data_IF_168700799216
#
_entry.id   IF_168700799216
#
_cell.length_a   1.000
_cell.length_b   1.000
_cell.length_c   1.000
_cell.angle_alpha   90.00
_cell.angle_beta   90.00
_cell.angle_gamma   90.00
#
_symmetry.space_group_name_H-M   'P 1'
#
loop_
_entity.id
_entity.type
_entity.pdbx_description
1 polymer ?
#
# COMPACT_ATOMS: atom_id res chain seq x y z
N UNK A 1 -41.53 58.02 -16.27
CA UNK A 1 -41.77 56.70 -15.50
C UNK A 1 -41.27 55.06 -15.73
N UNK A 2 -40.61 54.87 -14.96
CA UNK A 2 -39.87 53.01 -14.93
C UNK A 2 -40.67 52.48 -14.54
N UNK A 3 -40.51 51.39 -16.58
CA UNK A 3 -40.91 50.18 -16.01
C UNK A 3 -39.47 48.78 -16.97
N UNK A 4 -38.99 48.78 -15.79
CA UNK A 4 -38.13 47.86 -15.70
C UNK A 4 -38.39 46.24 -16.63
N UNK A 5 -37.85 45.51 -17.03
CA UNK A 5 -37.87 44.15 -17.58
C UNK A 5 -37.09 43.68 -17.17
N UNK A 6 -36.97 42.57 -16.17
CA UNK A 6 -36.33 41.96 -15.55
C UNK A 6 -35.65 40.73 -16.48
N UNK A 7 -34.22 40.74 -16.63
CA UNK A 7 -33.45 39.51 -17.55
C UNK A 7 -33.47 38.77 -16.46
N UNK A 8 -34.24 37.53 -16.56
CA UNK A 8 -33.99 36.11 -15.21
C UNK A 8 -32.94 35.46 -16.24
N UNK A 9 -31.68 35.68 -16.18
CA UNK A 9 -30.57 34.86 -15.97
C UNK A 9 -30.48 33.70 -14.93
N UNK A 10 -31.69 32.84 -15.38
CA UNK A 10 -31.11 31.47 -14.67
C UNK A 10 -30.01 30.90 -14.74
N UNK A 11 -28.61 31.66 -14.17
CA UNK A 11 -27.64 30.66 -14.19
C UNK A 11 -27.56 29.16 -13.91
N UNK A 12 -28.12 28.16 -14.05
CA UNK A 12 -27.84 26.76 -13.62
C UNK A 12 -26.19 26.85 -13.58
N UNK A 13 -25.84 27.39 -12.47
CA UNK A 13 -24.77 26.98 -11.88
C UNK A 13 -24.75 25.34 -11.79
N UNK A 14 -24.34 24.57 -12.84
CA UNK A 14 -23.75 23.31 -11.91
C UNK A 14 -22.52 23.54 -11.13
N UNK A 15 -22.76 22.79 -10.44
CA UNK A 15 -21.52 23.46 -9.19
C UNK A 15 -20.27 22.24 -9.53
N UNK A 16 -19.49 22.69 -10.87
CA UNK A 16 -18.04 22.91 -10.93
C UNK A 16 -17.48 23.02 -9.37
N UNK A 17 -17.36 21.80 -8.80
CA UNK A 17 -16.31 21.89 -7.16
C UNK A 17 -15.66 22.82 -7.79
N UNK A 18 -15.29 23.63 -7.88
CA UNK A 18 -13.77 23.98 -7.50
C UNK A 18 -13.20 23.73 -6.49
N UNK A 19 -11.93 23.12 -6.84
CA UNK A 19 -11.27 22.66 -5.43
C UNK A 19 -11.06 23.83 -4.73
N UNK A 20 -10.49 23.57 -3.21
CA UNK A 20 -10.26 24.64 -1.86
C UNK A 20 -9.13 24.33 -1.59
N UNK A 21 -8.41 25.46 -1.40
CA UNK A 21 -7.29 25.38 -0.90
C UNK A 21 -7.34 26.31 0.35
N UNK A 22 -7.05 25.88 1.65
CA UNK A 22 -6.99 26.71 3.10
C UNK A 22 -5.97 26.36 3.07
N UNK A 23 -5.34 27.63 3.37
CA UNK A 23 -4.22 27.66 4.13
C UNK A 23 -4.01 28.55 5.21
N UNK A 24 -5.25 28.87 5.77
CA UNK A 24 -5.78 29.68 7.07
C UNK A 24 -4.98 28.92 8.23
N UNK A 25 -5.06 27.61 8.34
CA UNK A 25 -4.92 26.61 9.58
C UNK A 25 -3.59 25.76 9.52
N UNK A 26 -4.15 24.97 10.20
CA UNK A 26 -2.66 23.82 10.66
C UNK A 26 -3.75 22.59 11.02
N UNK A 27 -4.18 21.85 10.26
CA UNK A 27 -3.49 20.91 8.65
C UNK A 27 -4.13 22.19 7.59
N UNK A 28 -2.92 22.50 6.28
CA UNK A 28 -3.26 23.03 5.09
C UNK A 28 -4.17 22.08 4.45
N UNK A 29 -5.31 22.37 4.03
CA UNK A 29 -6.11 21.83 3.53
C UNK A 29 -6.01 21.87 1.79
N UNK A 30 -6.33 20.81 0.99
CA UNK A 30 -7.00 20.88 -0.10
C UNK A 30 -8.12 19.65 -0.46
N UNK A 31 -9.07 20.24 -0.89
CA UNK A 31 -10.46 19.67 -1.18
C UNK A 31 -11.19 19.77 -2.39
N UNK A 32 -11.65 18.65 -3.22
CA UNK A 32 -11.69 18.49 -4.22
C UNK A 32 -13.42 17.35 -3.98
N UNK A 33 -14.19 17.37 -5.05
CA UNK A 33 -14.94 16.73 -5.04
C UNK A 33 -15.25 15.41 -4.64
N UNK A 34 -15.45 15.33 -3.44
CA UNK A 34 -15.66 14.00 -2.87
C UNK A 34 -14.16 13.80 -2.16
N UNK A 35 -13.30 14.05 -2.02
CA UNK A 35 -11.97 13.63 -1.52
C UNK A 35 -11.57 15.47 -0.59
N UNK A 36 -10.87 14.97 0.42
CA UNK A 36 -10.03 15.61 0.68
C UNK A 36 -8.32 15.61 1.44
N UNK A 37 -7.20 15.73 1.34
CA UNK A 37 -5.82 15.56 1.90
C UNK A 37 -5.61 16.63 2.99
N UNK A 38 -5.53 16.79 3.69
CA UNK A 38 -4.87 17.71 5.05
C UNK A 38 -3.26 17.26 5.23
N UNK A 39 -2.66 18.27 5.25
CA UNK A 39 -1.04 18.22 5.41
C UNK A 39 -0.75 18.97 6.32
N UNK A 40 0.13 18.72 7.15
CA UNK A 40 0.58 19.29 8.41
C UNK A 40 1.28 20.85 7.70
N UNK A 41 1.25 21.66 8.32
CA UNK A 41 1.84 22.96 7.78
C UNK A 41 2.78 23.31 7.66
N UNK A 42 3.56 22.63 9.14
CA UNK A 42 5.00 23.00 9.69
C UNK A 42 6.26 22.42 8.66
N UNK A 43 5.67 20.78 8.05
CA UNK A 43 6.83 20.09 7.18
C UNK A 43 5.98 19.50 5.70
N UNK A 44 4.40 19.68 5.74
CA UNK A 44 3.91 19.41 4.55
C UNK A 44 3.53 17.92 4.85
N UNK A 45 3.78 16.80 5.94
CA UNK A 45 3.32 15.78 6.26
C UNK A 45 1.98 15.55 6.12
N UNK A 46 2.09 14.61 4.97
CA UNK A 46 0.25 14.33 4.74
C UNK A 46 0.07 13.89 6.23
N UNK A 47 -1.60 14.15 7.06
CA UNK A 47 -2.13 13.54 8.21
C UNK A 47 -3.77 13.33 8.16
N UNK A 48 -4.07 13.33 6.70
CA UNK A 48 -5.22 13.23 6.58
C UNK A 48 -5.50 12.84 4.98
N UNK A 49 -6.09 12.07 4.22
CA UNK A 49 -6.73 11.78 3.30
C UNK A 49 -7.86 11.07 3.83
N UNK A 50 -8.98 11.78 2.64
CA UNK A 50 -9.99 11.49 2.68
C UNK A 50 -10.91 10.98 1.38
N UNK A 51 -11.77 10.55 1.06
CA UNK A 51 -12.86 10.15 -0.26
C UNK A 51 -14.18 9.76 0.43
N UNK A 52 -14.38 9.52 -0.46
CA UNK A 52 -16.41 8.70 -0.71
C UNK A 52 -16.14 7.29 -0.07
N UNK A 53 -14.67 6.97 0.11
CA UNK A 53 -15.30 5.82 1.26
C UNK A 53 -14.90 5.88 2.63
N UNK A 54 -14.23 6.78 2.98
CA UNK A 54 -14.25 7.71 3.88
C UNK A 54 -12.73 7.81 4.66
N UNK A 55 -11.97 8.14 5.23
CA UNK A 55 -10.70 8.56 5.60
C UNK A 55 -9.70 7.41 5.77
N UNK A 56 -8.52 7.30 5.42
CA UNK A 56 -7.58 5.95 5.17
C UNK A 56 -6.68 6.53 6.76
N UNK A 57 -7.26 4.92 7.16
CA UNK A 57 -6.36 5.24 8.70
C UNK A 57 -4.85 4.84 8.73
N UNK A 58 -4.34 5.99 8.74
CA UNK A 58 -3.07 6.39 8.41
C UNK A 58 -2.30 6.05 10.01
N UNK A 59 -1.11 5.69 10.51
CA UNK A 59 -1.14 5.19 11.29
C UNK A 59 0.40 6.05 12.07
N UNK A 60 0.40 6.94 11.03
CA UNK A 60 0.95 8.06 11.34
C UNK A 60 1.55 9.05 9.97
N UNK A 61 1.88 10.06 10.27
CA UNK A 61 1.94 11.25 9.33
C UNK A 61 2.93 10.86 8.70
N UNK A 62 2.44 10.94 6.99
CA UNK A 62 3.62 10.52 6.08
C UNK A 62 3.98 11.96 5.39
N UNK A 63 5.33 11.58 5.03
CA UNK A 63 6.12 12.97 4.36
C UNK A 63 5.70 12.86 2.98
N UNK A 64 5.45 14.15 2.49
CA UNK A 64 5.29 14.57 0.89
C UNK A 64 6.45 14.06 0.25
N UNK A 65 7.33 13.91 0.67
CA UNK A 65 8.48 13.26 -0.01
C UNK A 65 9.88 13.10 1.19
N UNK A 66 10.40 12.02 0.27
CA UNK A 66 11.65 11.68 0.92
C UNK A 66 12.46 11.07 -0.58
N UNK A 67 13.83 11.47 0.36
CA UNK A 67 15.00 10.87 -1.23
C UNK A 67 15.93 10.30 0.03
N UNK A 68 16.10 8.96 -0.89
CA UNK A 68 17.25 8.24 -0.46
C UNK A 68 18.86 8.35 -1.77
N UNK A 69 19.25 8.41 -0.78
CA UNK A 69 21.14 8.51 -1.48
C UNK A 69 21.88 7.10 -1.42
N UNK A 70 23.23 7.07 -1.20
CA UNK A 70 24.20 6.42 -1.11
C UNK A 70 24.25 5.87 0.32
N UNK A 71 24.73 4.55 0.54
CA UNK A 71 25.25 4.45 1.96
C UNK A 71 24.07 4.21 3.22
N UNK A 72 22.98 4.58 2.79
CA UNK A 72 22.05 4.68 3.47
C UNK A 72 21.41 6.32 4.32
N UNK A 73 22.13 7.07 3.53
CA UNK A 73 21.97 8.49 3.37
C UNK A 73 20.52 8.73 3.07
N UNK A 74 19.67 9.34 4.28
CA UNK A 74 18.39 9.70 3.75
C UNK A 74 17.81 10.86 3.92
N UNK A 75 17.48 11.52 3.09
CA UNK A 75 16.44 13.50 3.21
C UNK A 75 14.86 12.93 3.59
N UNK A 76 14.22 13.32 4.99
CA UNK A 76 13.49 14.11 5.16
C UNK A 76 12.63 15.02 4.75
N UNK A 77 11.47 15.72 4.80
CA UNK A 77 10.89 17.21 5.02
C UNK A 77 11.38 17.72 6.38
N UNK A 78 12.05 18.73 6.12
CA UNK A 78 12.23 19.70 7.37
C UNK A 78 10.62 20.85 7.30
N UNK A 79 10.94 21.89 7.25
CA UNK A 79 10.38 23.07 7.62
C UNK A 79 10.05 23.68 6.61
N UNK A 80 8.51 23.93 5.56
CA UNK A 80 8.28 23.84 4.86
C UNK A 80 7.79 25.42 4.99
N UNK A 81 7.96 26.18 3.26
CA UNK A 81 7.44 27.54 2.79
C UNK A 81 6.13 27.12 1.95
N UNK A 82 5.25 28.14 2.05
CA UNK A 82 3.79 27.59 1.36
C UNK A 82 3.89 29.04 0.30
N UNK A 83 2.77 28.79 -0.83
CA UNK A 83 2.04 30.24 -1.60
C UNK A 83 1.36 29.32 -2.23
N UNK A 84 0.07 30.21 -2.71
CA UNK A 84 -0.96 29.50 -3.52
C UNK A 84 -0.29 29.89 -4.84
N UNK A 85 -0.68 29.45 -5.99
CA UNK A 85 -0.50 29.66 -6.94
C UNK A 85 -1.65 29.09 -7.95
N UNK A 86 -1.42 29.50 -8.76
CA UNK A 86 -3.24 30.62 -9.56
C UNK A 86 -3.65 28.73 -10.02
N UNK A 87 -2.75 27.53 -9.82
CA UNK A 87 -3.59 26.20 -10.17
C UNK A 87 -3.50 25.25 -9.09
N UNK A 88 -2.79 25.56 -7.78
CA UNK A 88 -3.00 24.85 -6.61
C UNK A 88 -2.30 25.61 -5.55
N UNK A 89 -1.36 25.00 -4.92
CA UNK A 89 -0.48 25.15 -4.08
C UNK A 89 1.14 24.99 -4.13
N UNK A 90 1.66 25.73 -3.78
CA UNK A 90 3.47 25.27 -4.09
C UNK A 90 4.04 25.19 -2.54
N UNK A 91 4.77 23.88 -2.01
CA UNK A 91 5.71 23.98 -0.82
C UNK A 91 6.72 23.85 -1.62
N UNK A 92 7.66 24.54 -0.69
CA UNK A 92 8.79 24.54 -1.09
C UNK A 92 10.17 24.19 0.22
N UNK A 93 11.05 23.85 0.46
CA UNK A 93 11.92 22.87 1.60
C UNK A 93 13.39 23.19 0.99
N UNK A 94 13.89 24.46 1.66
CA UNK A 94 15.35 24.92 1.31
C UNK A 94 15.92 23.99 2.34
N UNK A 95 16.57 22.69 1.88
CA UNK A 95 17.42 21.91 2.49
C UNK A 95 19.35 22.05 2.90
N UNK A 96 20.38 21.92 3.50
CA UNK A 96 21.56 22.01 3.53
C UNK A 96 21.74 21.06 1.77
N UNK A 97 21.83 20.29 1.49
CA UNK A 97 22.40 19.58 0.52
C UNK A 97 20.95 19.43 -0.95
N UNK A 98 19.90 19.80 -0.74
CA UNK A 98 19.01 19.82 -2.00
C UNK A 98 17.97 21.37 -1.26
N UNK A 99 17.50 21.34 -2.47
CA UNK A 99 16.42 22.41 -2.82
C UNK A 99 15.13 21.67 -3.48
N UNK A 100 13.83 21.26 -2.50
CA UNK A 100 13.00 20.57 -3.41
C UNK A 100 11.60 21.37 -3.25
N UNK A 101 10.57 20.76 -4.37
CA UNK A 101 9.52 21.96 -4.70
C UNK A 101 8.40 21.14 -4.75
N UNK A 102 7.45 21.14 -4.42
CA UNK A 102 5.97 20.14 -4.44
C UNK A 102 4.94 21.45 -5.05
N UNK A 103 4.48 21.26 -6.69
CA UNK A 103 3.04 21.49 -7.15
C UNK A 103 2.17 20.77 -6.15
N UNK A 104 0.95 21.29 -5.37
CA UNK A 104 0.13 20.33 -5.43
C UNK A 104 -1.10 21.01 -5.67
N UNK A 105 -1.70 19.97 -7.29
CA UNK A 105 -2.55 20.94 -8.07
C UNK A 105 -4.16 19.84 -8.02
N UNK A 106 -5.33 20.18 -7.03
CA UNK A 106 -6.06 19.52 -7.30
C UNK A 106 -6.67 19.08 -8.57
N UNK A 107 -7.07 17.65 -8.73
CA UNK A 107 -7.52 17.16 -9.60
C UNK A 107 -8.85 16.71 -8.85
N UNK A 108 -9.31 15.69 -10.63
CA UNK A 108 -11.09 15.72 -10.79
C UNK A 108 -11.22 14.34 -9.72
N UNK A 109 -10.67 13.72 -9.74
CA UNK A 109 -10.67 12.14 -8.60
C UNK A 109 -9.60 12.21 -7.32
N UNK A 110 -8.80 13.23 -7.51
CA UNK A 110 -7.67 13.21 -6.26
C UNK A 110 -6.41 14.56 -6.22
N UNK A 111 -5.05 14.53 -5.77
CA UNK A 111 -4.02 15.31 -5.80
C UNK A 111 -3.66 14.76 -6.27
N UNK A 112 -2.86 15.76 -7.62
CA UNK A 112 -1.69 15.91 -8.22
C UNK A 112 -0.24 16.23 -7.69
N UNK A 113 0.76 15.43 -7.40
CA UNK A 113 2.09 15.85 -6.87
C UNK A 113 3.06 16.13 -7.44
N UNK A 114 3.14 16.77 -7.83
CA UNK A 114 4.59 17.26 -8.56
C UNK A 114 5.79 17.46 -7.79
N UNK A 115 6.90 16.36 -7.68
CA UNK A 115 8.12 16.72 -7.26
C UNK A 115 8.93 17.29 -7.77
N UNK A 116 9.73 18.56 -7.80
CA UNK A 116 10.71 18.96 -8.10
C UNK A 116 12.18 19.09 -7.20
N UNK A 117 13.30 18.28 -7.36
CA UNK A 117 14.39 18.07 -6.75
C UNK A 117 15.80 18.62 -7.15
N UNK A 118 15.98 19.56 -7.14
CA UNK A 118 18.07 20.10 -7.17
C UNK A 118 18.80 19.89 -6.17
N UNK A 119 19.24 18.79 -6.60
CA UNK A 119 20.60 18.67 -5.63
C UNK A 119 22.07 19.54 -5.48
N UNK A 120 22.08 19.53 -4.53
CA UNK A 120 23.14 20.86 -4.01
C UNK A 120 24.39 19.92 -3.53
N UNK A 121 24.05 18.77 -2.92
CA UNK A 121 25.73 17.75 -2.54
C UNK A 121 24.99 16.36 -2.66
N UNK A 122 26.51 15.57 -3.51
CA UNK A 122 25.44 14.05 -3.82
C UNK A 122 25.16 13.90 -5.08
N UNK A 123 24.52 12.68 -4.83
CA UNK A 123 23.66 11.93 -5.83
C UNK A 123 22.42 11.56 -4.98
N UNK A 124 21.05 11.95 -5.20
CA UNK A 124 20.17 11.17 -4.88
C UNK A 124 19.78 10.29 -5.74
N UNK A 125 19.30 8.91 -5.35
CA UNK A 125 18.92 7.35 -6.12
C UNK A 125 17.29 7.28 -6.20
N UNK A 126 16.49 7.38 -4.91
CA UNK A 126 15.37 7.17 -4.71
C UNK A 126 14.41 8.74 -4.64
N UNK A 127 13.78 9.17 -5.07
CA UNK A 127 12.71 9.69 -4.98
C UNK A 127 11.44 9.33 -3.95
N UNK A 128 10.62 8.94 -3.04
CA UNK A 128 9.19 8.92 -3.20
C UNK A 128 8.25 9.80 -2.88
N UNK A 129 7.11 9.09 -3.61
CA UNK A 129 6.16 10.54 -3.64
C UNK A 129 4.56 10.02 -3.61
N UNK A 130 4.14 10.12 -2.58
CA UNK A 130 4.29 10.66 -1.11
C UNK A 130 5.11 9.29 -0.88
N UNK A 131 6.11 9.84 0.45
CA UNK A 131 6.78 9.07 1.20
C UNK A 131 5.47 7.21 1.75
N UNK A 132 6.68 6.88 2.00
CA UNK A 132 5.60 5.46 2.29
C UNK A 132 4.81 5.45 3.17
N UNK A 133 3.04 5.34 2.79
CA UNK A 133 2.58 5.11 3.39
C UNK A 133 2.30 3.86 4.50
N UNK A 134 1.98 4.31 5.80
CA UNK A 134 1.60 2.96 6.73
C UNK A 134 -0.33 2.78 7.00
N UNK A 135 -0.06 1.92 6.99
CA UNK A 135 -1.96 1.83 7.82
C UNK A 135 -1.95 1.38 8.97
N UNK A 136 -3.01 1.93 9.38
CA UNK A 136 -3.54 0.99 11.01
C UNK A 136 -4.18 -0.06 11.07
N UNK A 137 -3.32 -1.41 11.12
CA UNK A 137 -4.18 -2.26 11.05
C UNK A 137 -5.07 -2.79 11.90
N UNK A 138 -5.12 -1.79 13.06
CA UNK A 138 -6.66 -1.81 14.13
C UNK A 138 -7.61 -1.63 13.54
N UNK A 139 -7.12 -0.44 12.75
CA UNK A 139 -8.81 0.60 11.90
C UNK A 139 -8.81 0.03 9.88
N UNK A 140 -8.23 -0.63 9.74
CA UNK A 140 -7.96 -1.28 8.73
C UNK A 140 -9.24 -2.43 8.01
N UNK A 141 -10.11 -2.26 7.84
CA UNK A 141 -11.25 -3.02 7.43
C UNK A 141 -10.64 -3.84 6.22
N UNK A 142 -10.53 -3.73 5.05
CA UNK A 142 -10.01 -4.82 3.81
C UNK A 142 -8.57 -3.82 3.07
N UNK A 143 -7.78 -4.32 2.49
CA UNK A 143 -7.01 -4.14 1.51
C UNK A 143 -7.48 -4.52 0.16
N UNK A 144 -7.86 -3.59 -0.99
CA UNK A 144 -8.18 -4.31 -2.39
C UNK A 144 -7.03 -3.67 -2.67
N UNK A 145 -6.57 -4.97 -3.70
CA UNK A 145 -5.55 -4.43 -4.86
C UNK A 145 -5.86 -4.63 -6.09
N UNK A 146 -6.52 -3.92 -6.85
CA UNK A 146 -7.30 -4.27 -8.00
C UNK A 146 -5.60 -4.97 -8.88
N UNK A 147 -6.14 -5.62 -9.75
CA UNK A 147 -5.29 -6.26 -10.76
C UNK A 147 -5.64 -5.25 -11.68
N UNK A 148 -3.94 -4.91 -12.53
CA UNK A 148 -3.51 -4.48 -13.67
C UNK A 148 -4.38 -5.53 -14.71
N UNK A 149 -5.44 -5.36 -16.26
CA UNK A 149 -5.26 -6.36 -16.75
C UNK A 149 -4.14 -7.19 -17.55
N UNK A 150 -2.94 -7.12 -17.40
CA UNK A 150 -1.68 -7.71 -17.65
C UNK A 150 -1.10 -8.75 -16.89
N UNK A 151 -1.39 -8.97 -15.45
CA UNK A 151 -0.85 -9.35 -14.33
C UNK A 151 -1.28 -9.99 -13.67
N UNK A 152 -2.63 -10.54 -13.71
CA UNK A 152 -3.70 -11.20 -12.71
C UNK A 152 -5.27 -11.04 -12.39
N UNK A 153 -5.32 -11.80 -11.56
CA UNK A 153 -6.55 -11.81 -10.40
C UNK A 153 -6.36 -10.73 -9.31
N UNK A 154 -7.40 -9.93 -9.22
CA UNK A 154 -6.65 -8.88 -7.99
C UNK A 154 -7.07 -9.50 -6.42
N UNK A 155 -6.65 -8.88 -5.50
CA UNK A 155 -6.52 -9.15 -4.10
C UNK A 155 -7.41 -8.71 -3.39
N UNK A 156 -8.09 -9.24 -2.94
CA UNK A 156 -8.94 -8.47 -1.36
C UNK A 156 -8.68 -9.26 -0.44
N UNK A 157 -7.97 -8.39 0.59
CA UNK A 157 -7.35 -9.22 2.29
C UNK A 157 -8.58 -8.33 3.07
N UNK A 158 -8.56 -9.07 4.00
CA UNK A 158 -9.34 -8.64 4.93
C UNK A 158 -8.22 -8.27 5.75
N UNK A 159 -8.84 -7.33 6.75
CA UNK A 159 -8.05 -6.21 8.30
C UNK A 159 -7.02 -6.98 8.68
N UNK A 160 -7.56 -8.45 8.89
CA UNK A 160 -7.43 -9.81 9.82
C UNK A 160 -5.80 -10.10 9.36
N UNK A 161 -5.72 -9.87 8.07
CA UNK A 161 -4.28 -10.87 7.70
C UNK A 161 -3.15 -9.40 8.10
N UNK A 162 -3.63 -7.97 8.26
CA UNK A 162 -2.71 -7.45 8.83
C UNK A 162 -2.14 -7.25 10.14
N UNK A 163 -1.18 -7.40 10.80
CA UNK A 163 -0.42 -6.85 12.06
C UNK A 163 0.22 -5.53 12.36
N UNK A 164 0.38 -4.66 13.54
CA UNK A 164 1.53 -3.80 13.47
C UNK A 164 2.82 -4.29 13.24
N UNK A 165 3.51 -3.90 12.18
CA UNK A 165 4.88 -3.96 11.97
C UNK A 165 6.01 -3.53 12.94
N UNK A 166 6.88 -4.49 13.75
CA UNK A 166 7.79 -3.65 14.56
C UNK A 166 8.34 -2.59 14.12
N UNK A 167 8.59 -1.40 14.63
CA UNK A 167 9.37 -0.51 14.55
C UNK A 167 10.59 -0.72 14.35
N UNK A 168 11.40 -1.58 15.21
CA UNK A 168 13.21 -2.07 15.63
C UNK A 168 13.08 -2.81 14.30
N UNK A 169 12.12 -3.17 13.44
CA UNK A 169 12.72 -4.65 12.95
C UNK A 169 11.15 -4.28 11.39
N UNK A 170 11.17 -3.40 10.78
CA UNK A 170 10.38 -3.40 9.81
C UNK A 170 10.29 -4.14 8.34
N UNK A 171 11.53 -4.95 8.19
CA UNK A 171 11.51 -5.78 7.11
C UNK A 171 11.84 -6.94 7.55
N UNK A 172 11.99 -7.33 8.72
CA UNK A 172 12.42 -9.22 9.33
C UNK A 172 11.09 -9.60 9.26
N UNK A 173 11.66 -11.09 8.41
CA UNK A 173 10.20 -12.37 8.21
C UNK A 173 10.53 -13.16 9.86
N UNK A 174 9.28 -13.31 10.37
CA UNK A 174 9.23 -14.24 11.68
C UNK A 174 8.75 -15.82 11.26
N UNK A 175 9.92 -16.46 11.38
CA UNK A 175 9.13 -18.17 10.55
C UNK A 175 8.17 -18.30 12.11
N UNK A 176 7.02 -18.34 11.40
CA UNK A 176 5.81 -19.57 12.18
C UNK A 176 5.66 -20.29 11.74
N UNK A 177 5.57 -21.56 12.25
CA UNK A 177 5.36 -23.18 12.32
C UNK A 177 3.73 -23.25 12.35
N UNK A 178 3.32 -22.53 11.22
CA UNK A 178 1.94 -23.27 10.40
C UNK A 178 1.60 -24.13 10.03
N UNK A 179 0.77 -25.01 10.83
CA UNK A 179 0.18 -26.06 10.67
C UNK A 179 0.09 -27.51 11.91
N UNK A 180 0.03 -28.65 11.50
CA UNK A 180 -0.52 -29.61 12.62
C UNK A 180 -1.70 -29.94 12.86
N UNK A 181 -2.68 -28.98 13.20
CA UNK A 181 -4.09 -29.46 13.75
C UNK A 181 -4.65 -30.23 12.76
N UNK A 182 -4.74 -29.85 11.68
CA UNK A 182 -5.05 -30.83 9.99
C UNK A 182 -4.78 -32.14 10.17
N UNK A 183 -3.47 -31.81 10.74
CA UNK A 183 -2.66 -33.22 10.29
C UNK A 183 -2.55 -34.38 11.32
N UNK A 184 -2.88 -33.69 12.78
CA UNK A 184 -3.25 -34.28 14.19
C UNK A 184 -4.81 -34.94 14.26
N UNK A 185 -5.63 -33.73 13.29
CA UNK A 185 -7.05 -34.13 13.26
C UNK A 185 -7.19 -35.62 11.67
N UNK A 186 -6.24 -35.51 11.00
CA UNK A 186 -6.91 -36.37 9.90
C UNK A 186 -5.58 -38.06 10.01
N UNK A 187 -4.59 -37.53 10.66
CA UNK A 187 -3.09 -38.62 10.60
C UNK A 187 -3.57 -39.04 12.40
N UNK A 188 -3.47 -38.29 13.28
CA UNK A 188 -3.61 -38.36 14.92
C UNK A 188 -2.57 -38.28 14.84
N UNK A 189 -1.56 -37.40 14.47
CA UNK A 189 0.18 -36.78 14.65
C UNK A 189 0.46 -35.85 13.41
N UNK A 190 1.91 -35.48 14.16
CA UNK A 190 2.60 -34.50 13.01
C UNK A 190 3.50 -35.42 12.33
N UNK A 191 2.98 -35.45 10.60
CA UNK A 191 3.69 -36.35 9.96
C UNK A 191 5.70 -36.50 10.47
N UNK A 192 6.12 -37.61 10.08
CA UNK A 192 6.92 -37.91 10.35
C UNK A 192 8.05 -36.95 8.98
N UNK A 193 8.54 -36.17 8.76
CA UNK A 193 9.04 -35.77 7.55
C UNK A 193 10.79 -36.41 7.95
N UNK A 194 11.15 -37.25 6.53
CA UNK A 194 12.03 -38.06 6.61
C UNK A 194 12.99 -36.90 5.43
N UNK A 195 14.55 -37.43 5.87
CA UNK A 195 15.32 -36.87 4.90
C UNK A 195 14.77 -37.01 3.27
N UNK A 196 15.45 -36.20 2.76
CA UNK A 196 15.03 -36.15 0.65
C UNK A 196 16.08 -37.67 0.37
N UNK A 197 17.28 -37.64 0.98
CA UNK A 197 18.36 -38.28 0.61
C UNK A 197 17.95 -39.89 1.12
N UNK A 198 16.72 -39.88 1.71
CA UNK A 198 16.22 -41.51 2.21
C UNK A 198 16.56 -42.41 0.85
N UNK A 199 16.89 -43.62 0.84
CA UNK A 199 16.73 -45.03 -0.24
C UNK A 199 15.00 -44.76 -0.40
N UNK A 200 14.75 -45.22 -1.18
CA UNK A 200 13.46 -45.40 -1.65
C UNK A 200 12.81 -46.58 -0.73
N UNK A 201 11.65 -46.40 0.06
CA UNK A 201 11.36 -47.32 0.91
C UNK A 201 10.10 -48.42 0.10
N UNK A 202 10.95 -49.59 0.12
CA UNK A 202 9.87 -51.38 -0.26
C UNK A 202 8.91 -51.33 -0.59
N UNK A 203 7.46 -51.14 -1.63
CA UNK A 203 6.51 -50.94 -1.72
C UNK A 203 5.64 -52.61 -1.08
N UNK A 204 5.16 -52.60 -0.13
CA UNK A 204 4.54 -53.45 0.58
C UNK A 204 3.12 -53.43 -0.10
N UNK A 205 2.86 -54.90 -0.86
CA UNK A 205 1.14 -54.37 -0.77
C UNK A 205 0.54 -55.55 0.31
N UNK A 206 -0.49 -54.91 0.71
CA UNK A 206 -1.38 -55.64 1.92
C UNK A 206 -2.51 -56.49 1.20
N UNK A 207 -2.81 -57.04 1.91
CA UNK A 207 -4.24 -58.08 1.31
C UNK A 207 -5.51 -57.10 0.78
N UNK A 208 -5.43 -55.76 1.98
CA UNK A 208 -6.62 -55.05 1.49
C UNK A 208 -5.93 -54.07 0.15
N UNK A 209 -4.54 -54.02 0.18
CA UNK A 209 -4.25 -52.87 -1.19
C UNK A 209 -4.78 -53.95 -2.09
N UNK A 210 -3.87 -55.09 -2.21
CA UNK A 210 -4.03 -56.23 -3.74
C UNK A 210 -5.63 -56.00 -4.19
N UNK A 211 -6.49 -55.89 -3.41
CA UNK A 211 -8.04 -56.05 -3.80
C UNK A 211 -8.42 -54.34 -4.62
N UNK A 212 -7.15 -53.25 -4.37
CA UNK A 212 -8.06 -52.52 -5.40
C UNK A 212 -7.29 -52.15 -6.76
N UNK A 213 -6.05 -53.42 -6.55
CA UNK A 213 -5.12 -53.08 -8.10
C UNK A 213 -5.80 -54.42 -8.70
N UNK A 214 -5.23 -54.65 -10.40
CA UNK A 214 -5.05 -55.73 -11.15
C UNK A 214 -4.15 -56.56 -10.51
N UNK A 215 -4.82 -57.52 -10.78
CA UNK A 215 -3.13 -58.75 -10.25
C UNK A 215 -1.60 -58.67 -10.81
N UNK A 216 -1.94 -58.18 -11.81
CA UNK A 216 -0.93 -57.71 -12.73
C UNK A 216 -0.01 -56.24 -12.04
N UNK A 217 -0.83 -55.21 -11.91
CA UNK A 217 -0.43 -54.03 -11.08
C UNK A 217 -0.19 -54.27 -10.05
N UNK A 218 -0.59 -55.31 -8.99
CA UNK A 218 -0.36 -56.03 -7.08
C UNK A 218 0.86 -56.24 -7.87
N UNK A 219 1.46 -57.10 -8.59
CA UNK A 219 2.00 -58.21 -8.85
C UNK A 219 3.79 -57.13 -9.12
N UNK A 220 3.66 -56.15 -10.41
CA UNK A 220 4.71 -55.18 -10.23
C UNK A 220 4.62 -54.37 -9.18
N UNK A 221 4.34 -53.56 -8.41
CA UNK A 221 4.08 -52.79 -7.06
C UNK A 221 4.99 -54.11 -6.36
N UNK A 222 4.69 -55.30 -6.24
CA UNK A 222 5.32 -56.11 -5.13
C UNK A 222 6.72 -56.87 -5.76
N UNK A 223 7.07 -56.54 -7.21
CA UNK A 223 8.29 -56.98 -7.68
C UNK A 223 9.28 -55.86 -7.85
N UNK A 224 9.04 -54.25 -7.39
CA UNK A 224 9.13 -53.20 -7.63
C UNK A 224 10.22 -53.02 -6.44
N UNK A 225 11.94 -53.95 -6.66
CA UNK A 225 12.65 -53.27 -5.69
C UNK A 225 13.23 -52.33 -6.57
N UNK A 226 13.29 -50.94 -5.99
CA UNK A 226 14.37 -50.17 -7.44
C UNK A 226 15.33 -49.87 -7.08
N UNK A 227 15.83 -50.28 -7.85
CA UNK A 227 17.47 -50.70 -8.22
C UNK A 227 18.44 -49.10 -8.34
#
# INVERSE_FOLDING_TARGET
MRHSWLALSACLLGSLSLAQVDLSGDPVRLTGDGWSVDMRRADGAVVGFSGTGGALPLSEPVPLWSLAGEEGISLTPGAASWAETAEGLRATWDQPTALVSAELRPAAVGLEITIRVTSREGTWLDLNVPGRIRLDPANLAEAIVPANGNDGVGLALQGSWFARQDAARPTSWQPETVGGAAYDRLFGGAPTMHELSLPPAPLTVTAAGAALFTETLAQRLAGAQMS
#
